data_IF_332830865719
#
_entry.id   IF_332830865719
#
_cell.length_a   1.000
_cell.length_b   1.000
_cell.length_c   1.000
_cell.angle_alpha   90.00
_cell.angle_beta   90.00
_cell.angle_gamma   90.00
#
_symmetry.space_group_name_H-M   'P 1'
#
loop_
_entity.id
_entity.type
_entity.pdbx_description
1 polymer ?
#
# COMPACT_ATOMS: atom_id res chain seq x y z
N UNK A 1 -27.27 -12.01 8.79
CA UNK A 1 -26.60 -13.73 9.26
C UNK A 1 -25.88 -14.07 8.84
N UNK A 2 -24.76 -13.61 9.99
CA UNK A 2 -23.60 -14.40 9.74
C UNK A 2 -23.00 -16.14 10.33
N UNK A 3 -22.86 -16.51 8.97
CA UNK A 3 -23.08 -18.29 9.51
C UNK A 3 -22.23 -18.16 10.24
N UNK A 4 -22.48 -19.28 11.52
CA UNK A 4 -21.72 -19.77 12.48
C UNK A 4 -21.11 -21.09 11.58
N UNK A 5 -20.19 -21.05 11.41
CA UNK A 5 -19.35 -22.13 10.87
C UNK A 5 -17.77 -22.27 11.71
N UNK A 6 -17.05 -22.57 12.57
CA UNK A 6 -16.01 -22.68 12.97
C UNK A 6 -14.72 -22.77 11.70
N UNK A 7 -14.93 -21.52 11.39
CA UNK A 7 -13.65 -21.51 10.60
C UNK A 7 -12.34 -21.24 11.12
N UNK A 8 -11.52 -22.22 11.35
CA UNK A 8 -9.92 -22.02 11.12
C UNK A 8 -9.58 -20.41 11.08
N UNK A 9 -9.27 -19.26 10.59
CA UNK A 9 -8.64 -18.08 9.96
C UNK A 9 -7.07 -18.44 10.30
N UNK A 10 -6.27 -19.10 9.89
CA UNK A 10 -4.75 -18.70 9.91
C UNK A 10 -4.54 -17.31 9.03
N UNK A 11 -3.28 -16.34 9.75
CA UNK A 11 -2.48 -15.26 8.74
C UNK A 11 -1.91 -16.57 7.68
N UNK A 12 -2.61 -15.82 6.31
CA UNK A 12 -1.29 -16.37 4.93
C UNK A 12 -0.18 -15.11 4.92
N UNK A 13 0.84 -15.73 4.76
CA UNK A 13 1.84 -15.01 4.59
C UNK A 13 2.17 -15.20 2.93
N UNK A 14 1.19 -14.02 2.65
CA UNK A 14 1.09 -12.96 1.06
C UNK A 14 2.96 -13.31 0.24
N UNK A 15 3.66 -13.10 1.23
CA UNK A 15 5.27 -13.17 0.65
C UNK A 15 5.25 -13.84 -0.13
N UNK A 16 5.02 -15.17 0.41
CA UNK A 16 4.85 -16.33 0.37
C UNK A 16 4.85 -16.81 -1.58
N UNK A 17 4.07 -15.61 -1.54
CA UNK A 17 2.86 -16.21 -3.11
C UNK A 17 3.43 -15.08 -4.30
N UNK A 18 4.45 -14.29 -3.90
CA UNK A 18 4.98 -13.29 -4.48
C UNK A 18 6.56 -14.03 -4.94
N UNK A 19 6.69 -14.03 -6.30
CA UNK A 19 8.28 -14.65 -7.06
C UNK A 19 9.07 -13.77 -6.09
N UNK A 20 10.15 -14.98 -5.47
CA UNK A 20 11.33 -13.93 -4.86
C UNK A 20 12.12 -13.07 -5.58
N UNK A 21 12.20 -12.83 -6.99
CA UNK A 21 12.85 -11.86 -7.72
C UNK A 21 11.46 -10.78 -8.03
N UNK A 22 10.46 -10.59 -7.56
CA UNK A 22 9.67 -9.41 -8.07
C UNK A 22 10.07 -8.06 -7.51
N UNK A 23 9.78 -7.30 -8.50
CA UNK A 23 10.05 -5.78 -8.00
C UNK A 23 10.11 -5.51 -6.80
N UNK A 24 8.42 -5.72 -6.06
CA UNK A 24 8.09 -5.45 -5.19
C UNK A 24 9.02 -5.55 -3.68
N UNK A 25 9.37 -6.87 -3.82
CA UNK A 25 10.85 -6.68 -2.11
C UNK A 25 11.68 -5.39 -2.80
N UNK A 26 12.44 -5.09 -3.65
CA UNK A 26 13.50 -4.15 -3.70
C UNK A 26 12.73 -2.78 -3.93
N UNK A 27 11.87 -2.53 -3.87
CA UNK A 27 10.63 -1.43 -4.18
C UNK A 27 10.43 -1.18 -2.41
N UNK A 28 10.28 -2.41 -1.52
CA UNK A 28 10.19 -2.09 -0.10
C UNK A 28 11.41 -1.70 0.61
N UNK A 29 12.99 -2.00 -0.05
CA UNK A 29 14.25 -1.57 0.84
C UNK A 29 14.53 0.01 0.43
N UNK A 30 13.76 0.38 -0.24
CA UNK A 30 13.94 2.22 -0.89
C UNK A 30 13.85 2.97 0.24
N UNK A 31 12.09 2.56 1.26
CA UNK A 31 12.10 3.52 2.33
C UNK A 31 13.03 3.40 3.03
N UNK A 32 13.54 1.98 3.74
CA UNK A 32 14.49 2.22 4.65
C UNK A 32 15.94 3.47 4.56
N UNK A 33 15.82 3.51 3.40
CA UNK A 33 17.04 4.31 3.38
C UNK A 33 16.98 5.67 2.83
N UNK A 34 15.48 6.39 2.94
CA UNK A 34 15.12 7.77 2.23
C UNK A 34 14.87 8.15 4.32
N UNK A 35 15.24 9.74 3.74
CA UNK A 35 14.82 10.66 4.68
C UNK A 35 13.96 11.35 4.81
N UNK A 36 12.30 10.53 4.91
CA UNK A 36 10.97 10.42 5.17
C UNK A 36 10.66 11.98 6.18
N UNK A 37 11.73 12.59 6.68
CA UNK A 37 11.01 13.61 7.35
C UNK A 37 10.70 14.57 7.02
N UNK A 38 10.77 15.10 5.64
CA UNK A 38 9.75 16.01 4.59
C UNK A 38 8.53 15.56 4.66
N UNK A 39 8.23 14.09 4.13
CA UNK A 39 7.29 13.64 4.14
C UNK A 39 6.35 13.55 4.82
N UNK A 40 6.90 12.91 6.13
CA UNK A 40 6.14 13.54 7.38
C UNK A 40 5.36 14.82 7.72
N UNK A 41 6.41 15.43 8.07
CA UNK A 41 6.14 17.05 7.73
C UNK A 41 4.71 17.79 6.90
N UNK A 42 5.03 17.44 6.04
CA UNK A 42 3.76 17.50 4.91
C UNK A 42 2.15 16.53 5.08
N UNK A 43 2.57 15.77 5.49
CA UNK A 43 1.70 14.38 5.97
C UNK A 43 0.77 14.64 7.28
N UNK A 44 1.76 15.39 8.11
CA UNK A 44 1.15 15.91 9.71
C UNK A 44 -0.14 16.10 9.83
N UNK A 45 -1.34 15.40 9.31
CA UNK A 45 -2.82 15.43 9.63
C UNK A 45 -3.37 14.76 10.18
N UNK A 46 -3.71 14.44 11.36
CA UNK A 46 -4.32 13.44 12.54
C UNK A 46 -5.59 12.72 11.76
N UNK A 47 -5.67 12.96 10.59
CA UNK A 47 -7.08 12.08 9.71
C UNK A 47 -7.07 10.99 8.67
N UNK A 48 -5.19 10.64 8.45
CA UNK A 48 -5.22 9.96 7.26
C UNK A 48 -4.96 8.45 8.39
N UNK A 49 -5.69 7.52 8.18
CA UNK A 49 -5.74 5.98 8.14
C UNK A 49 -4.33 5.17 8.36
N UNK A 50 -3.32 5.64 7.26
CA UNK A 50 -1.66 5.23 6.49
C UNK A 50 -1.17 5.88 7.04
N UNK A 51 0.17 4.87 6.94
CA UNK A 51 1.38 5.72 7.00
C UNK A 51 1.57 6.46 5.94
N UNK A 52 2.60 7.60 5.69
CA UNK A 52 3.11 7.89 4.62
C UNK A 52 3.58 7.37 4.04
N UNK A 53 4.78 6.88 4.83
CA UNK A 53 5.52 5.53 4.09
C UNK A 53 4.85 4.60 3.17
N UNK A 54 4.21 3.98 3.90
CA UNK A 54 2.98 2.90 2.90
C UNK A 54 2.57 3.55 1.73
N UNK A 55 1.93 4.82 1.83
CA UNK A 55 0.93 5.97 0.80
C UNK A 55 2.31 5.96 -0.18
N UNK A 56 3.19 6.73 0.15
CA UNK A 56 4.39 6.69 -0.62
C UNK A 56 5.02 5.50 -1.05
N UNK A 57 5.21 4.25 -1.29
CA UNK A 57 5.61 3.44 -1.61
C UNK A 57 4.37 2.48 -2.71
N UNK A 58 2.82 2.59 -2.24
CA UNK A 58 1.72 2.50 -2.95
C UNK A 58 1.78 3.17 -4.18
N UNK A 59 2.67 4.60 -4.06
CA UNK A 59 2.18 5.37 -5.07
C UNK A 59 3.22 5.08 -6.31
N UNK A 60 4.92 5.31 -5.87
CA UNK A 60 5.43 4.88 -6.29
C UNK A 60 5.78 3.66 -7.18
N UNK A 61 5.14 2.85 -6.47
CA UNK A 61 5.12 1.23 -7.36
C UNK A 61 3.86 0.99 -8.08
N UNK A 62 3.03 1.80 -7.81
CA UNK A 62 1.96 1.97 -8.89
C UNK A 62 2.89 2.88 -10.19
N UNK A 63 3.47 3.62 -10.07
CA UNK A 63 4.31 4.09 -10.95
C UNK A 63 4.92 3.82 -11.72
N UNK A 64 5.54 2.58 -11.77
CA UNK A 64 6.41 2.01 -11.95
C UNK A 64 5.68 0.45 -12.66
N UNK A 65 4.37 0.31 -12.48
CA UNK A 65 3.62 -0.55 -13.53
C UNK A 65 2.66 0.58 -14.10
N UNK A 66 2.42 1.55 -13.91
CA UNK A 66 1.76 2.63 -14.76
C UNK A 66 0.43 2.68 -15.09
N UNK A 67 -0.10 2.57 -13.20
CA UNK A 67 -1.42 2.87 -13.02
C UNK A 67 -1.41 4.47 -12.16
N UNK A 68 -1.66 5.44 -13.26
CA UNK A 68 -1.95 6.39 -12.76
C UNK A 68 -3.03 6.78 -12.11
N UNK A 69 -4.06 6.18 -12.41
CA UNK A 69 -5.61 6.65 -11.63
C UNK A 69 -5.89 6.48 -10.24
N UNK A 70 -6.20 7.41 -9.66
CA UNK A 70 -6.36 7.25 -7.68
C UNK A 70 -7.13 6.00 -7.94
N UNK A 71 -8.07 5.40 -8.60
CA UNK A 71 -9.37 4.78 -8.61
C UNK A 71 -8.54 3.53 -9.27
N UNK A 72 -7.93 3.04 -9.91
CA UNK A 72 -6.88 1.86 -10.19
C UNK A 72 -5.98 1.67 -9.13
N UNK A 73 -5.51 2.60 -8.54
CA UNK A 73 -4.25 2.34 -7.73
C UNK A 73 -5.61 2.21 -6.41
N UNK A 74 -6.47 2.44 -5.59
CA UNK A 74 -7.50 1.74 -4.95
C UNK A 74 -7.75 0.24 -4.79
N UNK A 75 -8.09 0.01 -6.21
CA UNK A 75 -8.55 -1.07 -7.14
C UNK A 75 -7.39 -2.17 -7.07
N UNK A 76 -6.07 -1.73 -7.38
CA UNK A 76 -4.99 -2.12 -7.58
C UNK A 76 -4.49 -3.05 -5.70
N UNK A 77 -5.16 -2.17 -4.86
CA UNK A 77 -4.85 -1.64 -3.43
C UNK A 77 -5.43 -3.36 -2.89
N UNK A 78 -6.81 -3.26 -3.45
CA UNK A 78 -7.69 -4.15 -2.85
C UNK A 78 -7.82 -6.03 -3.82
N UNK A 79 -6.95 -6.14 -4.52
CA UNK A 79 -7.06 -7.04 -5.65
C UNK A 79 -5.81 -7.66 -6.43
N UNK A 80 -4.59 -6.78 -5.97
CA UNK A 80 -3.20 -7.27 -6.34
C UNK A 80 -2.60 -7.73 -5.32
N UNK A 81 -1.94 -8.92 -5.12
CA UNK A 81 -0.87 -9.43 -3.65
C UNK A 81 -0.04 -8.68 -3.44
N UNK A 82 0.97 -7.68 -4.26
CA UNK A 82 1.87 -7.34 -4.48
C UNK A 82 1.16 -5.72 -3.85
N UNK A 83 0.37 -5.38 -3.92
CA UNK A 83 0.05 -3.89 -3.24
C UNK A 83 -0.48 -4.37 -1.97
N UNK A 84 -1.25 -5.68 -1.46
CA UNK A 84 -1.58 -6.32 -0.41
C UNK A 84 -0.54 -6.31 0.50
N UNK A 85 0.49 -6.84 -0.19
CA UNK A 85 1.88 -7.13 0.67
C UNK A 85 2.53 -5.32 0.76
N UNK A 86 2.74 -4.71 0.30
CA UNK A 86 2.81 -3.23 0.56
C UNK A 86 2.26 -2.72 1.62
N UNK A 87 0.90 -2.81 1.76
CA UNK A 87 -0.03 -1.99 2.53
C UNK A 87 -0.07 -2.53 4.11
N UNK A 88 1.24 -3.51 4.19
CA UNK A 88 1.52 -4.25 6.08
C UNK A 88 0.50 -4.32 6.88
N UNK A 89 -0.60 -4.60 6.51
CA UNK A 89 -1.68 -4.83 7.00
C UNK A 89 -2.54 -3.46 7.13
N UNK A 90 -1.98 -2.89 6.76
CA UNK A 90 -3.08 -1.19 6.52
C UNK A 90 -4.39 -1.48 5.83
N UNK A 91 -5.51 -0.52 6.21
CA UNK A 91 -6.35 -0.69 5.19
C UNK A 91 -6.19 0.19 3.73
N UNK A 92 -6.90 -0.48 2.67
CA UNK A 92 -6.93 -0.13 1.13
C UNK A 92 -6.88 1.32 1.19
N UNK A 93 -6.21 2.28 0.70
CA UNK A 93 -6.40 3.68 0.45
C UNK A 93 -7.96 3.90 -0.49
N UNK A 94 -8.73 4.80 0.16
CA UNK A 94 -9.74 5.11 -0.50
C UNK A 94 -8.98 6.22 -2.15
N UNK A 95 -9.93 6.19 -2.61
CA UNK A 95 -9.28 6.95 -4.63
C UNK A 95 -8.63 8.32 -3.40
N UNK A 96 -9.75 9.23 -2.94
CA UNK A 96 -9.54 10.51 -2.52
C UNK A 96 -8.03 10.59 -1.50
N UNK A 97 -8.12 9.78 -0.93
CA UNK A 97 -6.82 9.67 -0.29
C UNK A 97 -5.57 9.91 -1.17
N UNK A 98 -5.64 9.04 -2.15
CA UNK A 98 -4.56 8.52 -3.24
C UNK A 98 -4.31 9.66 -3.93
N UNK A 99 -5.50 10.36 -4.75
CA UNK A 99 -5.56 11.67 -5.24
C UNK A 99 -4.80 12.72 -4.71
N UNK A 100 -5.15 12.97 -3.46
CA UNK A 100 -4.43 13.91 -2.35
C UNK A 100 -2.79 13.82 -2.15
N UNK A 101 -2.25 12.60 -2.39
CA UNK A 101 -1.10 12.27 -2.61
C UNK A 101 -0.63 12.33 -3.44
N UNK A 102 -1.07 12.08 -4.82
CA UNK A 102 -0.54 12.58 -6.33
C UNK A 102 -0.32 13.92 -6.55
N UNK A 103 -1.49 14.70 -6.05
CA UNK A 103 -1.60 16.02 -5.87
C UNK A 103 0.06 17.14 -5.46
N UNK A 104 0.61 15.65 -4.12
CA UNK A 104 1.92 16.66 -3.57
C UNK A 104 3.20 16.30 -4.03
N UNK A 105 3.08 15.14 -4.64
CA UNK A 105 4.47 14.24 -5.52
C UNK A 105 4.77 15.39 -6.05
#
# INVERSE_FOLDING_TARGET
MKTSKNQAVMPINVAAMIDENDPVFKMAEIPEKSDYRKLHSSYRRRWRKIDPEVMFSIVVYADMRGIFSSRAIEEACKTDIRFMWLLQYEPAPDHTTTARSLEKT
#
